data_IF_726552075963
#
_entry.id   IF_726552075963
#
_cell.length_a   1.000
_cell.length_b   1.000
_cell.length_c   1.000
_cell.angle_alpha   90.00
_cell.angle_beta   90.00
_cell.angle_gamma   90.00
#
_symmetry.space_group_name_H-M   'P 1'
#
loop_
_entity.id
_entity.type
_entity.pdbx_description
1 polymer ?
#
# COMPACT_ATOMS: atom_id res chain seq x y z
N UNK A 1 -5.27 7.34 -9.98
CA UNK A 1 -6.01 6.45 -10.17
C UNK A 1 -6.55 6.34 -8.77
N UNK A 2 -7.87 5.58 -8.42
CA UNK A 2 -8.15 4.69 -7.20
C UNK A 2 -7.75 3.30 -6.84
N UNK A 3 -7.21 3.17 -5.64
CA UNK A 3 -7.00 1.85 -5.43
C UNK A 3 -7.67 0.63 -5.28
N UNK A 4 -7.60 -0.30 -5.39
CA UNK A 4 -8.45 -1.58 -5.58
C UNK A 4 -7.81 -2.47 -4.39
N UNK A 5 -8.60 -3.24 -3.78
CA UNK A 5 -8.54 -3.90 -2.74
C UNK A 5 -8.85 -5.35 -3.22
N UNK A 6 -8.32 -6.51 -3.40
CA UNK A 6 -8.56 -8.03 -3.75
C UNK A 6 -8.16 -8.86 -2.45
N UNK A 7 -8.96 -9.59 -1.73
CA UNK A 7 -9.34 -10.04 -0.84
C UNK A 7 -8.93 -11.49 -1.06
N UNK A 8 -7.83 -12.48 -0.28
CA UNK A 8 -7.43 -13.69 -0.45
C UNK A 8 -7.72 -14.40 0.69
N UNK A 9 -8.42 -15.63 0.66
CA UNK A 9 -9.44 -16.64 1.74
C UNK A 9 -10.53 -15.70 2.70
N UNK A 10 -11.12 -16.58 3.00
CA UNK A 10 -12.15 -16.82 4.19
C UNK A 10 -11.83 -17.21 5.14
N UNK A 11 -11.58 -16.00 6.59
CA UNK A 11 -11.83 -14.77 6.04
C UNK A 11 -10.69 -14.54 5.92
N UNK A 12 -10.46 -13.18 5.26
CA UNK A 12 -9.03 -12.36 4.74
C UNK A 12 -8.29 -11.72 5.83
N UNK A 13 -6.97 -13.33 5.65
CA UNK A 13 -5.67 -12.63 5.84
C UNK A 13 -4.87 -11.56 5.17
N UNK A 14 -5.06 -11.63 3.74
CA UNK A 14 -3.83 -10.78 2.87
C UNK A 14 -5.20 -9.86 2.08
N UNK A 15 -4.80 -8.86 1.82
CA UNK A 15 -5.44 -8.23 1.17
C UNK A 15 -4.57 -7.36 -0.05
N UNK A 16 -4.56 -7.77 -0.92
CA UNK A 16 -3.89 -7.22 -2.21
C UNK A 16 -4.48 -5.84 -2.53
N UNK A 17 -3.29 -4.65 -3.12
CA UNK A 17 -3.56 -3.60 -3.37
C UNK A 17 -3.19 -3.05 -5.02
N UNK A 18 -3.79 -2.70 -5.99
CA UNK A 18 -3.54 -2.57 -6.92
C UNK A 18 -4.46 -1.06 -7.32
N UNK A 19 -3.43 -0.09 -8.50
CA UNK A 19 -4.41 1.21 -9.04
C UNK A 19 -4.75 0.56 -10.35
N UNK A 20 -4.57 -0.68 -10.90
CA UNK A 20 -4.49 -0.90 -12.29
C UNK A 20 -6.04 -1.80 -12.49
N UNK A 21 -6.52 -1.96 -11.38
CA UNK A 21 -7.72 -2.91 -11.13
C UNK A 21 -7.56 -4.73 -11.30
N UNK A 22 -6.29 -4.82 -11.82
CA UNK A 22 -5.51 -6.05 -11.94
C UNK A 22 -4.64 -6.77 -11.02
N UNK A 23 -4.40 -7.49 -10.41
CA UNK A 23 -3.12 -7.81 -10.48
C UNK A 23 -2.16 -8.29 -10.90
N UNK A 24 -0.45 -8.54 -10.79
CA UNK A 24 0.09 -9.25 -12.19
C UNK A 24 0.31 -10.63 -11.58
N UNK A 25 0.07 -11.45 -12.38
CA UNK A 25 0.47 -12.60 -12.07
C UNK A 25 1.83 -13.28 -11.20
N UNK A 26 1.74 -13.66 -10.06
CA UNK A 26 3.57 -13.93 -9.43
C UNK A 26 3.96 -12.45 -9.42
N UNK A 27 3.11 -11.35 -9.39
CA UNK A 27 3.59 -9.91 -9.14
C UNK A 27 3.03 -9.05 -8.05
N UNK A 28 2.16 -9.99 -6.78
CA UNK A 28 1.15 -9.21 -5.92
C UNK A 28 1.59 -8.38 -5.48
N UNK A 29 1.07 -7.42 -4.70
CA UNK A 29 1.66 -6.58 -3.59
C UNK A 29 0.79 -6.69 -2.73
N UNK A 30 0.68 -6.62 -1.40
CA UNK A 30 0.03 -6.79 -0.07
C UNK A 30 -0.17 -5.27 0.54
N UNK A 31 -1.20 -5.21 1.29
CA UNK A 31 -0.53 -4.04 2.37
C UNK A 31 -0.32 -4.45 3.52
N UNK A 32 0.87 -3.88 3.90
CA UNK A 32 2.06 -3.94 4.98
C UNK A 32 1.46 -3.24 6.09
N UNK A 33 0.67 -4.18 7.11
CA UNK A 33 0.35 -3.81 8.41
C UNK A 33 1.74 -3.96 9.42
N UNK A 34 2.76 -4.45 9.14
CA UNK A 34 4.05 -4.06 9.76
C UNK A 34 4.50 -2.62 9.99
N UNK A 35 4.19 -1.96 9.17
CA UNK A 35 4.58 -0.37 9.08
C UNK A 35 3.30 0.43 9.29
N UNK A 36 3.80 1.09 9.72
CA UNK A 36 2.60 2.32 10.20
C UNK A 36 1.97 3.16 9.13
N UNK A 37 0.76 3.00 9.01
CA UNK A 37 -0.09 3.86 7.92
C UNK A 37 0.46 5.45 8.42
N UNK A 38 1.01 6.09 7.41
CA UNK A 38 1.32 7.88 7.15
C UNK A 38 0.27 8.60 6.66
N UNK A 39 -0.22 9.67 7.75
CA UNK A 39 -1.87 10.17 7.20
C UNK A 39 -1.21 11.79 6.96
N UNK A 40 -1.54 12.21 5.79
CA UNK A 40 -1.07 13.51 5.28
C UNK A 40 -2.53 14.24 5.29
N UNK A 41 -2.18 15.42 6.54
CA UNK A 41 -3.06 16.64 6.85
C UNK A 41 -2.79 17.55 6.17
N UNK A 42 -3.87 18.77 5.66
CA UNK A 42 -3.68 20.03 5.23
C UNK A 42 -3.14 21.10 5.93
N UNK A 43 -3.12 20.75 6.80
CA UNK A 43 -1.62 22.03 7.42
C UNK A 43 -0.76 21.46 7.40
N UNK A 44 -0.34 19.97 6.72
CA UNK A 44 0.15 19.51 7.15
C UNK A 44 1.89 19.38 6.90
N UNK A 45 2.52 20.44 6.26
CA UNK A 45 3.54 21.37 5.93
C UNK A 45 4.08 21.74 7.59
N UNK A 46 3.09 22.29 8.01
CA UNK A 46 3.36 23.15 9.12
C UNK A 46 2.94 22.31 10.95
N UNK A 47 1.68 21.70 10.49
CA UNK A 47 1.24 20.76 11.54
C UNK A 47 0.97 19.17 11.25
N UNK A 48 1.65 18.36 11.71
CA UNK A 48 1.36 16.85 11.10
C UNK A 48 0.19 16.51 11.90
N UNK A 49 -0.47 17.39 12.83
CA UNK A 49 -1.32 16.23 13.82
C UNK A 49 -3.10 17.74 13.84
N UNK A 50 -2.82 18.49 13.26
CA UNK A 50 -3.93 19.71 13.31
C UNK A 50 -4.40 19.85 11.37
N UNK A 51 -6.03 19.39 11.55
CA UNK A 51 -6.49 19.46 10.19
C UNK A 51 -7.33 18.29 9.35
N UNK A 52 -7.70 18.24 8.39
CA UNK A 52 -8.59 17.22 7.79
C UNK A 52 -7.58 16.39 7.38
N UNK A 53 -7.56 14.88 6.90
CA UNK A 53 -6.43 14.08 6.60
C UNK A 53 -6.88 14.55 4.87
N UNK A 54 -6.15 14.80 3.99
CA UNK A 54 -5.96 14.85 2.57
C UNK A 54 -5.81 13.64 1.69
N UNK A 55 -4.38 12.74 2.67
CA UNK A 55 -3.73 11.95 1.60
C UNK A 55 -3.36 10.97 2.67
N UNK A 56 -3.56 9.36 2.38
CA UNK A 56 -2.78 8.36 2.83
C UNK A 56 -1.15 7.97 2.19
N UNK A 57 -0.40 7.57 3.13
CA UNK A 57 0.75 6.96 2.41
C UNK A 57 0.49 5.67 3.05
N UNK A 58 0.47 4.64 2.32
CA UNK A 58 -0.01 3.23 2.47
C UNK A 58 1.14 2.16 2.45
N UNK A 59 2.12 1.67 3.35
CA UNK A 59 3.41 0.78 2.79
C UNK A 59 1.97 -0.29 2.35
N UNK A 60 3.06 -1.17 1.31
CA UNK A 60 2.74 -2.20 0.23
C UNK A 60 4.52 -3.24 0.46
N UNK A 61 4.16 -4.40 0.45
CA UNK A 61 5.27 -5.51 -0.01
C UNK A 61 4.81 -6.26 -0.92
N UNK A 62 6.19 -6.78 -1.74
CA UNK A 62 5.76 -7.54 -3.20
C UNK A 62 5.46 -9.46 -2.01
N UNK A 63 4.95 -10.41 -3.04
CA UNK A 63 4.36 -11.31 -2.43
C UNK A 63 5.75 -12.09 -1.78
N UNK A 64 6.97 -12.01 -3.09
CA UNK A 64 8.12 -12.63 -2.44
C UNK A 64 9.19 -11.62 -2.00
N UNK A 65 8.63 -10.48 -1.46
CA UNK A 65 9.81 -9.83 -0.30
C UNK A 65 9.68 -10.21 0.91
N UNK A 66 10.27 -10.75 2.12
CA UNK A 66 10.18 -10.49 3.43
C UNK A 66 9.69 -9.01 3.99
N UNK A 67 10.11 -8.58 3.66
CA UNK A 67 10.17 -6.51 4.05
C UNK A 67 10.06 -5.83 2.99
N UNK A 68 9.00 -4.70 3.23
CA UNK A 68 8.23 -4.01 2.05
C UNK A 68 8.57 -2.74 1.96
N UNK A 69 9.56 -2.61 0.75
CA UNK A 69 10.56 -1.16 0.49
C UNK A 69 9.32 0.15 0.27
N UNK A 70 8.04 -0.33 -0.71
CA UNK A 70 7.38 0.71 -1.42
C UNK A 70 6.09 1.21 -0.18
N UNK A 71 5.67 2.43 -0.73
CA UNK A 71 4.46 2.95 -0.47
C UNK A 71 3.54 3.89 -1.69
N UNK A 72 2.67 3.42 -1.95
CA UNK A 72 1.56 4.20 -2.56
C UNK A 72 0.39 5.14 -2.08
N UNK A 73 0.44 6.33 -2.66
CA UNK A 73 -0.65 7.40 -2.46
C UNK A 73 -1.72 7.07 -2.75
N UNK A 74 -2.67 7.38 -1.56
CA UNK A 74 -4.12 7.63 -1.42
C UNK A 74 -4.70 8.72 -1.02
N UNK A 75 -5.47 9.31 -2.02
CA UNK A 75 -6.60 10.40 -1.94
C UNK A 75 -7.65 10.46 -0.75
N UNK A 76 -8.11 11.56 -0.24
CA UNK A 76 -9.34 11.66 0.65
C UNK A 76 -10.45 11.62 -0.45
N UNK A 77 -10.30 11.33 -1.90
CA UNK A 77 -11.57 10.99 -2.71
C UNK A 77 -11.40 9.41 -3.21
N UNK A 78 -10.48 9.05 -2.52
CA UNK A 78 -10.58 7.82 -2.76
C UNK A 78 -11.28 7.14 -2.06
N UNK A 79 -12.51 5.81 -2.73
CA UNK A 79 -13.76 4.78 -2.24
C UNK A 79 -13.15 4.33 -0.69
N UNK A 80 -12.05 3.95 -0.90
CA UNK A 80 -10.98 3.13 -0.24
C UNK A 80 -10.35 4.19 1.54
N UNK A 81 -10.34 5.18 1.44
CA UNK A 81 -9.89 5.65 1.83
C UNK A 81 -10.22 5.89 3.58
N UNK A 82 -11.02 5.72 3.83
CA UNK A 82 -11.74 5.75 5.53
C UNK A 82 -11.69 4.11 5.78
N UNK A 83 -11.94 3.14 5.22
CA UNK A 83 -11.77 2.06 5.45
C UNK A 83 -10.52 1.45 5.66
N UNK A 84 -9.25 1.89 4.65
CA UNK A 84 -7.98 1.66 4.98
C UNK A 84 -7.16 2.30 6.28
N UNK A 85 -7.70 2.81 6.53
CA UNK A 85 -7.87 4.26 7.89
C UNK A 85 -8.22 3.31 9.20
N UNK A 86 -9.16 2.38 9.03
CA UNK A 86 -10.08 1.53 9.69
C UNK A 86 -9.32 0.61 9.87
N UNK A 87 -9.25 0.12 8.38
CA UNK A 87 -8.17 -1.76 8.60
C UNK A 87 -6.76 -1.60 9.47
N UNK A 88 -5.86 -0.31 9.42
CA UNK A 88 -5.02 -0.15 9.79
C UNK A 88 -5.06 -0.37 11.33
N UNK A 89 -6.45 0.65 11.69
CA UNK A 89 -6.60 0.40 13.38
C UNK A 89 -6.45 -0.88 13.93
N UNK A 90 -7.52 -1.71 13.15
CA UNK A 90 -7.64 -3.05 13.53
C UNK A 90 -6.28 -4.40 13.34
N UNK A 91 -5.23 -3.80 12.42
CA UNK A 91 -4.25 -4.66 11.94
C UNK A 91 -3.64 -4.47 12.43
N UNK A 92 -2.99 -3.18 12.21
CA UNK A 92 -1.30 -2.38 12.88
C UNK A 92 -1.23 -2.47 14.39
N UNK A 93 -0.30 -3.01 14.96
CA UNK A 93 1.16 -3.53 14.45
C UNK A 93 0.87 -5.62 14.03
N UNK A 94 0.95 -5.48 13.11
CA UNK A 94 0.91 -7.16 12.55
C UNK A 94 2.70 -7.66 12.50
N UNK A 95 2.70 -9.25 12.72
CA UNK A 95 3.91 -9.73 12.56
C UNK A 95 4.62 -10.28 11.00
N UNK A 96 5.72 -9.96 10.96
CA UNK A 96 6.27 -10.25 9.66
C UNK A 96 5.29 -11.39 8.88
N UNK A 97 5.40 -11.41 7.81
CA UNK A 97 4.72 -12.31 6.91
C UNK A 97 5.76 -13.35 6.74
N UNK A 98 5.96 -14.82 6.88
CA UNK A 98 6.21 -15.84 5.27
C UNK A 98 6.23 -15.60 4.36
N UNK A 99 7.87 -16.24 3.71
CA UNK A 99 7.60 -15.78 2.14
C UNK A 99 8.42 -17.03 1.75
N UNK A 100 7.38 -17.61 1.28
CA UNK A 100 8.21 -19.18 0.32
C UNK A 100 9.56 -19.07 -0.50
N UNK A 101 9.33 -17.92 -1.67
CA UNK A 101 10.14 -17.41 -2.52
C UNK A 101 10.63 -16.24 -2.73
N UNK A 102 12.03 -15.89 -2.10
CA UNK A 102 12.19 -14.59 -2.72
C UNK A 102 12.55 -14.23 -4.27
N UNK A 103 11.90 -12.99 -4.16
CA UNK A 103 11.41 -12.62 -5.67
C UNK A 103 12.90 -11.87 -5.66
N UNK A 104 13.48 -11.67 -7.20
CA UNK A 104 14.50 -10.75 -7.62
C UNK A 104 13.94 -9.21 -7.45
N UNK A 105 14.69 -8.34 -6.55
CA UNK A 105 14.34 -6.59 -6.77
C UNK A 105 14.23 -5.93 -8.46
N UNK A 106 14.70 -6.63 -8.91
CA UNK A 106 14.35 -6.27 -10.56
C UNK A 106 12.83 -6.48 -11.27
N UNK A 107 12.51 -7.17 -10.63
CA UNK A 107 11.18 -8.41 -11.11
C UNK A 107 10.43 -7.33 -9.90
N UNK A 108 10.71 -7.41 -8.98
CA UNK A 108 9.34 -6.38 -8.22
C UNK A 108 9.37 -4.88 -8.78
N UNK A 109 10.48 -3.83 -8.59
CA UNK A 109 10.58 -2.95 -9.43
C UNK A 109 9.48 -3.18 -10.47
N UNK A 110 9.74 -3.89 -11.49
CA UNK A 110 8.75 -4.10 -12.47
C UNK A 110 7.11 -3.98 -12.41
N UNK A 111 6.99 -5.11 -11.68
CA UNK A 111 6.14 -5.49 -11.18
C UNK A 111 4.96 -4.36 -10.04
N UNK A 112 6.32 -3.26 -9.74
CA UNK A 112 5.06 -2.50 -8.81
C UNK A 112 4.92 -1.28 -9.69
N UNK A 113 5.74 -1.25 -10.95
CA UNK A 113 5.67 0.17 -11.98
C UNK A 113 4.22 -0.39 -12.48
N UNK A 114 4.03 -1.53 -12.81
CA UNK A 114 3.20 -1.96 -13.35
C UNK A 114 1.53 -2.05 -12.89
N UNK A 115 1.47 -2.05 -11.37
CA UNK A 115 0.40 -1.88 -10.58
C UNK A 115 0.16 -0.75 -9.86
N UNK A 116 1.49 0.41 -9.70
CA UNK A 116 1.17 1.31 -9.35
C UNK A 116 2.19 2.55 -10.56
N UNK A 117 1.71 2.85 -11.97
CA UNK A 117 2.35 3.36 -12.59
C UNK A 117 2.39 4.90 -11.97
N UNK A 118 1.90 5.57 -11.29
CA UNK A 118 1.26 7.02 -10.92
C UNK A 118 2.48 6.98 -9.63
N UNK A 119 2.63 6.37 -8.48
CA UNK A 119 3.67 6.27 -8.02
C UNK A 119 5.08 5.49 -8.10
N UNK A 120 5.34 4.91 -9.22
CA UNK A 120 6.58 4.38 -9.56
C UNK A 120 7.20 5.57 -10.38
N UNK A 121 6.01 6.84 -10.40
CA UNK A 121 6.62 7.97 -11.65
C UNK A 121 7.47 8.73 -10.55
N UNK A 122 8.71 8.39 -9.53
CA UNK A 122 9.01 9.76 -8.92
C UNK A 122 9.39 10.60 -9.24
N UNK A 123 8.26 11.85 -8.97
CA UNK A 123 8.63 13.22 -9.95
C UNK A 123 9.97 13.57 -9.90
N UNK A 124 10.86 14.05 -10.83
CA UNK A 124 11.77 14.59 -11.03
C UNK A 124 11.19 16.11 -10.79
N UNK A 125 12.12 16.48 -9.55
CA UNK A 125 11.57 17.80 -9.10
C UNK A 125 12.48 18.19 -7.83
#
# INVERSE_FOLDING_TARGET
>A
MAITLITYDNPPTRFAATKIGVTVPDGRFFLDFTRSLEVIRWFGIRNRFIGPAIALFIPVVHEGEKSGGYVVGVSAGDPYFQDLRKLWKVRFPSPPFEVSQEADGLKIIADFATQFPEDSQTSNA
#
